data_IF_991774541108
#
_entry.id   IF_991774541108
#
_cell.length_a   1.000
_cell.length_b   1.000
_cell.length_c   1.000
_cell.angle_alpha   90.00
_cell.angle_beta   90.00
_cell.angle_gamma   90.00
#
_symmetry.space_group_name_H-M   'P 1'
#
loop_
_entity.id
_entity.type
_entity.pdbx_description
1 polymer ?
#
# COMPACT_ATOMS: atom_id res chain seq x y z
N UNK A 1 42.82 -4.03 -5.52
CA UNK A 1 41.61 -4.73 -5.43
C UNK A 1 41.44 -5.31 -7.12
N UNK A 2 41.23 -6.56 -7.21
CA UNK A 2 41.19 -7.11 -8.73
C UNK A 2 39.88 -6.65 -9.21
N UNK A 3 40.21 -6.17 -10.74
CA UNK A 3 38.73 -5.64 -11.50
C UNK A 3 37.79 -6.77 -11.00
N UNK A 4 37.68 -8.53 -11.35
CA UNK A 4 36.86 -9.35 -10.81
C UNK A 4 35.90 -9.34 -9.77
N UNK A 5 37.20 -8.98 -8.25
CA UNK A 5 35.79 -8.48 -7.18
C UNK A 5 34.91 -7.70 -7.19
N UNK A 6 35.35 -6.28 -7.70
CA UNK A 6 34.38 -5.33 -8.10
C UNK A 6 32.99 -5.82 -8.66
N UNK A 7 33.64 -6.70 -9.95
CA UNK A 7 32.05 -7.02 -10.83
C UNK A 7 31.48 -7.92 -10.24
N UNK A 8 31.97 -8.91 -9.29
CA UNK A 8 31.28 -9.70 -8.29
C UNK A 8 30.21 -9.02 -7.54
N UNK A 9 30.73 -7.82 -6.89
CA UNK A 9 30.14 -7.47 -5.86
C UNK A 9 28.98 -6.28 -6.58
N UNK A 10 29.34 -6.09 -7.50
CA UNK A 10 28.28 -5.20 -8.32
C UNK A 10 26.99 -6.22 -8.69
N UNK A 11 27.33 -7.44 -9.86
CA UNK A 11 26.53 -8.20 -9.88
C UNK A 11 25.91 -8.76 -8.87
N UNK A 12 26.31 -9.07 -7.09
CA UNK A 12 25.68 -8.94 -6.29
C UNK A 12 24.49 -8.07 -6.12
N UNK A 13 24.50 -6.99 -5.98
CA UNK A 13 23.91 -5.72 -5.54
C UNK A 13 23.01 -5.43 -6.86
N UNK A 14 23.26 -5.76 -7.69
CA UNK A 14 22.37 -5.55 -8.89
C UNK A 14 20.97 -6.97 -8.98
N UNK A 15 21.76 -8.03 -8.46
CA UNK A 15 20.78 -9.15 -8.31
C UNK A 15 19.55 -9.04 -6.62
N UNK A 16 20.22 -8.56 -6.00
CA UNK A 16 19.98 -8.49 -4.45
C UNK A 16 18.77 -7.27 -4.82
N UNK A 17 18.94 -6.16 -5.64
CA UNK A 17 17.71 -5.35 -6.09
C UNK A 17 16.87 -5.84 -6.69
N UNK A 18 17.30 -6.55 -7.94
CA UNK A 18 16.00 -7.71 -8.53
C UNK A 18 14.87 -8.02 -7.85
N UNK A 19 15.65 -8.83 -6.81
CA UNK A 19 14.87 -9.64 -5.57
C UNK A 19 13.69 -8.98 -4.96
N UNK A 20 14.66 -7.88 -4.39
CA UNK A 20 13.89 -7.07 -3.61
C UNK A 20 12.40 -6.54 -4.75
N UNK A 21 12.63 -5.97 -5.56
CA UNK A 21 11.92 -5.31 -6.50
C UNK A 21 10.95 -6.34 -7.24
N UNK A 22 11.43 -7.21 -7.59
CA UNK A 22 10.40 -8.61 -7.90
C UNK A 22 9.35 -8.95 -6.69
N UNK A 23 9.82 -9.24 -5.70
CA UNK A 23 9.03 -9.25 -4.24
C UNK A 23 7.83 -8.29 -4.02
N UNK A 24 8.13 -7.22 -4.09
CA UNK A 24 7.97 -5.91 -3.60
C UNK A 24 6.83 -5.39 -5.17
N UNK A 25 7.06 -6.02 -6.19
CA UNK A 25 6.34 -5.66 -7.51
C UNK A 25 4.93 -6.75 -7.08
N UNK A 26 4.00 -5.53 -7.66
CA UNK A 26 2.67 -5.94 -7.27
C UNK A 26 2.10 -6.98 -8.64
N UNK A 27 2.44 -8.27 -8.81
CA UNK A 27 2.48 -8.79 -10.06
C UNK A 27 2.16 -9.98 -9.78
N UNK A 28 1.30 -11.07 -10.05
CA UNK A 28 1.29 -12.79 -9.90
C UNK A 28 2.25 -13.34 -9.96
N UNK A 29 2.57 -14.43 -9.05
CA UNK A 29 3.61 -15.11 -8.42
C UNK A 29 4.23 -15.54 -9.88
N UNK A 30 3.32 -16.39 -10.59
CA UNK A 30 3.83 -17.03 -11.84
C UNK A 30 4.90 -15.63 -12.87
N UNK A 31 3.77 -14.78 -12.90
CA UNK A 31 4.93 -13.60 -13.74
C UNK A 31 6.11 -13.24 -12.99
N UNK A 32 6.09 -13.35 -11.86
CA UNK A 32 7.35 -12.98 -10.98
C UNK A 32 8.45 -14.67 -11.08
N UNK A 33 8.30 -15.51 -10.58
CA UNK A 33 8.31 -16.50 -11.36
C UNK A 33 8.94 -16.74 -12.83
N UNK A 34 8.45 -16.08 -13.52
CA UNK A 34 8.64 -16.05 -15.14
C UNK A 34 9.55 -15.20 -15.02
N UNK A 35 9.79 -13.86 -14.29
CA UNK A 35 11.28 -13.13 -14.64
C UNK A 35 12.17 -13.45 -13.99
N UNK A 36 12.19 -14.47 -13.22
CA UNK A 36 13.41 -14.60 -12.17
C UNK A 36 13.73 -15.52 -13.29
N UNK A 37 12.97 -16.46 -13.91
CA UNK A 37 13.94 -17.69 -14.92
C UNK A 37 14.49 -16.78 -16.25
N UNK A 38 14.01 -15.91 -16.32
CA UNK A 38 14.53 -15.26 -17.80
C UNK A 38 15.74 -14.13 -17.31
N UNK A 39 17.06 -14.03 -16.05
CA UNK A 39 17.54 -12.90 -15.42
C UNK A 39 18.91 -13.89 -16.11
N UNK A 40 19.02 -15.26 -16.26
CA UNK A 40 19.93 -15.41 -15.91
C UNK A 40 20.65 -15.06 -17.62
N UNK A 41 19.47 -15.09 -18.64
CA UNK A 41 19.87 -14.78 -20.01
C UNK A 41 19.44 -13.41 -20.87
N UNK A 42 19.15 -12.97 -19.66
CA UNK A 42 19.18 -11.13 -19.86
C UNK A 42 20.44 -10.88 -20.19
N UNK A 43 20.31 -9.50 -21.15
CA UNK A 43 21.59 -8.44 -21.37
C UNK A 43 21.68 -7.77 -20.14
N UNK A 44 22.74 -7.26 -19.54
CA UNK A 44 22.64 -5.91 -18.78
C UNK A 44 21.93 -5.03 -19.16
N UNK A 45 21.27 -4.40 -20.28
CA UNK A 45 20.78 -3.53 -20.06
C UNK A 45 19.26 -3.77 -20.25
N UNK A 46 18.82 -5.45 -20.62
CA UNK A 46 17.26 -5.83 -20.34
C UNK A 46 17.21 -5.73 -18.43
N UNK A 47 18.57 -6.33 -18.35
CA UNK A 47 18.20 -5.97 -16.66
C UNK A 47 17.86 -4.36 -16.26
N UNK A 48 18.67 -3.50 -16.52
CA UNK A 48 18.34 -2.54 -16.30
C UNK A 48 16.97 -2.14 -16.59
N UNK A 49 16.15 -2.32 -17.88
CA UNK A 49 14.99 -2.29 -18.29
C UNK A 49 14.21 -2.51 -17.80
N UNK A 50 14.41 -4.14 -17.01
CA UNK A 50 13.81 -4.98 -16.24
C UNK A 50 13.51 -3.75 -14.74
N UNK A 51 14.58 -3.21 -14.15
CA UNK A 51 14.96 -3.04 -12.89
C UNK A 51 13.78 -1.54 -12.90
N UNK A 52 13.66 -1.22 -13.92
CA UNK A 52 12.93 0.25 -14.18
C UNK A 52 11.71 0.27 -14.56
N UNK A 53 11.12 -0.93 -14.72
CA UNK A 53 9.78 -1.25 -14.94
C UNK A 53 9.35 -1.53 -13.56
N UNK A 54 10.15 -2.38 -12.66
CA UNK A 54 9.93 -3.06 -11.31
C UNK A 54 9.41 -1.96 -10.77
N UNK A 55 10.63 -1.02 -10.45
CA UNK A 55 10.60 0.40 -10.04
C UNK A 55 9.36 1.27 -9.64
N UNK A 56 8.79 1.40 -11.25
CA UNK A 56 7.39 2.20 -11.54
C UNK A 56 6.27 1.54 -11.36
N UNK A 57 6.50 0.09 -11.49
CA UNK A 57 5.20 -0.73 -10.70
C UNK A 57 4.90 -0.74 -8.98
N UNK A 58 6.06 -0.73 -8.43
CA UNK A 58 6.48 -0.54 -6.92
C UNK A 58 5.82 0.75 -6.44
N UNK A 59 6.03 1.87 -7.27
CA UNK A 59 5.98 3.04 -6.76
C UNK A 59 4.35 3.35 -7.29
N UNK A 60 4.00 2.87 -8.08
CA UNK A 60 2.33 2.92 -8.35
C UNK A 60 1.65 2.39 -8.16
N UNK A 61 1.87 1.07 -7.41
CA UNK A 61 0.98 0.11 -5.93
C UNK A 61 0.96 0.91 -4.39
N UNK A 62 2.42 1.72 -4.54
CA UNK A 62 2.17 2.51 -3.30
C UNK A 62 1.42 3.47 -3.50
N UNK A 63 1.16 4.45 -4.14
CA UNK A 63 0.67 5.42 -4.60
C UNK A 63 -1.30 5.23 -4.08
N UNK A 64 -1.28 4.42 -4.95
CA UNK A 64 -2.83 3.51 -5.42
C UNK A 64 -3.46 3.26 -3.59
N UNK A 65 -2.61 2.58 -3.04
CA UNK A 65 -2.70 1.77 -1.75
C UNK A 65 -2.63 2.79 -0.72
N UNK A 66 -2.35 4.13 -1.03
CA UNK A 66 -2.27 5.33 0.05
C UNK A 66 -3.52 5.67 0.16
N UNK A 67 -3.85 6.52 -1.48
CA UNK A 67 -4.55 6.78 -2.17
C UNK A 67 -6.05 6.35 -1.76
N UNK A 68 -6.53 4.84 -1.71
CA UNK A 68 -7.04 4.02 -0.69
C UNK A 68 -7.11 3.98 0.46
N UNK A 69 -6.65 3.80 1.27
CA UNK A 69 -6.62 4.04 2.85
C UNK A 69 -6.60 5.17 3.19
N UNK A 70 -6.66 6.48 2.62
CA UNK A 70 -6.40 7.78 3.10
C UNK A 70 -8.28 7.87 2.94
N UNK A 71 -8.43 7.42 2.01
CA UNK A 71 -10.48 7.54 1.50
C UNK A 71 -11.09 6.37 2.54
N UNK A 72 -10.40 5.48 2.82
CA UNK A 72 -11.17 4.34 4.08
C UNK A 72 -11.01 5.07 5.52
N UNK A 73 -10.14 5.98 5.67
CA UNK A 73 -9.82 6.52 7.06
C UNK A 73 -10.45 7.89 7.20
N UNK A 74 -11.11 8.30 6.24
CA UNK A 74 -11.75 9.99 6.00
C UNK A 74 -13.31 9.26 5.89
N UNK A 75 -13.60 7.88 5.03
CA UNK A 75 -15.04 7.51 4.88
C UNK A 75 -15.50 7.17 6.97
N UNK A 76 -14.50 6.34 7.34
CA UNK A 76 -14.54 5.67 8.89
C UNK A 76 -14.32 7.04 9.61
N UNK A 77 -13.83 8.26 9.29
CA UNK A 77 -14.49 9.63 10.29
C UNK A 77 -15.53 9.86 9.88
N UNK A 78 -16.22 10.29 8.72
CA UNK A 78 -17.58 10.66 8.48
C UNK A 78 -18.39 9.43 9.16
N UNK A 79 -18.13 8.59 8.92
CA UNK A 79 -19.21 7.66 9.57
C UNK A 79 -19.33 7.51 11.42
N UNK A 80 -18.38 7.79 11.95
CA UNK A 80 -17.87 7.86 13.46
C UNK A 80 -19.04 9.24 14.01
N UNK A 81 -18.57 10.36 12.87
CA UNK A 81 -19.05 11.50 13.47
C UNK A 81 -20.67 11.88 13.10
N UNK A 82 -21.06 11.15 12.17
CA UNK A 82 -22.32 11.06 11.92
C UNK A 82 -23.35 10.11 12.52
N UNK A 83 -22.84 9.09 13.00
CA UNK A 83 -23.38 8.39 14.32
C UNK A 83 -23.14 9.00 15.61
N UNK A 84 -22.08 9.56 15.86
CA UNK A 84 -22.05 10.37 17.06
C UNK A 84 -22.90 11.44 16.97
N UNK A 85 -23.40 12.52 16.11
CA UNK A 85 -24.19 13.42 16.02
C UNK A 85 -25.78 12.33 16.06
N UNK A 86 -26.05 11.58 15.45
CA UNK A 86 -26.97 10.71 15.78
C UNK A 86 -27.46 10.13 17.20
N UNK A 87 -26.49 10.02 18.09
CA UNK A 87 -26.55 9.60 19.58
C UNK A 87 -26.85 10.41 20.25
N UNK A 88 -25.52 11.83 19.88
CA UNK A 88 -25.99 13.26 21.04
C UNK A 88 -28.05 13.62 20.25
N UNK A 89 -28.38 13.60 19.25
CA UNK A 89 -29.38 14.15 19.00
C UNK A 89 -30.86 13.02 19.86
N UNK A 90 -30.47 12.20 20.01
CA UNK A 90 -31.37 10.85 20.61
C UNK A 90 -30.93 10.82 22.23
N UNK A 91 -30.41 11.48 22.41
CA UNK A 91 -30.06 11.52 24.29
C UNK A 91 -30.54 12.97 24.77
N UNK A 92 -30.14 13.54 23.34
CA UNK A 92 -31.35 15.04 24.04
C UNK A 92 -32.88 15.16 23.78
N UNK A 93 -33.38 14.07 22.68
CA UNK A 93 -34.35 13.63 22.65
C UNK A 93 -35.07 13.14 23.62
N UNK A 94 -34.57 11.92 24.56
CA UNK A 94 -34.94 11.27 25.83
C UNK A 94 -34.80 12.35 26.89
N UNK A 95 -33.95 13.42 26.78
CA UNK A 95 -33.66 14.04 28.31
C UNK A 95 -35.05 15.16 27.96
N UNK A 96 -35.59 15.59 26.98
CA UNK A 96 -36.47 16.62 27.14
C UNK A 96 -37.57 16.22 27.53
N UNK A 97 -38.07 14.34 26.42
CA UNK A 97 -39.17 13.16 27.10
C UNK A 97 -39.07 13.38 28.93
N UNK A 98 -38.10 13.44 28.96
CA UNK A 98 -38.01 13.13 30.72
C UNK A 98 -38.10 14.36 31.67
N UNK A 99 -37.64 15.10 30.89
CA UNK A 99 -38.38 16.80 31.52
C UNK A 99 -39.46 16.92 31.42
N UNK A 100 -39.90 16.74 30.28
CA UNK A 100 -42.19 16.93 29.92
C UNK A 100 -42.64 16.20 31.33
N UNK A 101 -42.60 14.05 31.29
CA UNK A 101 -42.51 13.83 32.50
C UNK A 101 -42.83 14.59 33.86
N UNK A 102 -41.51 14.92 33.93
CA UNK A 102 -41.53 15.40 35.42
C UNK A 102 -42.23 16.52 35.54
N UNK A 103 -42.17 17.57 34.98
CA UNK A 103 -43.66 18.49 34.66
C UNK A 103 -44.72 18.42 34.58
N UNK A 104 -45.32 17.74 34.17
CA UNK A 104 -46.31 17.03 33.83
C UNK A 104 -47.37 16.09 35.34
N UNK A 105 -46.15 15.80 36.17
CA UNK A 105 -46.48 14.79 37.33
C UNK A 105 -46.63 15.69 38.59
#
# INVERSE_FOLDING_TARGET
>A
MNSQEEFEKEAKAVGERLALLLVAANLPEDVKAGFASMIPEMSPEQIDRLINVLEANVSDTAATQEAEFGKAVQDAQATYESKRQAAQQQTMAELDEIESLLKAG
#
